data_IF_234535321239
#
_entry.id   IF_234535321239
#
_cell.length_a   1.000
_cell.length_b   1.000
_cell.length_c   1.000
_cell.angle_alpha   90.00
_cell.angle_beta   90.00
_cell.angle_gamma   90.00
#
_symmetry.space_group_name_H-M   'P 1'
#
loop_
_entity.id
_entity.type
_entity.pdbx_description
1 polymer ?
#
# COMPACT_ATOMS: atom_id res chain seq x y z
N UNK A 1 52.64 13.10 -18.94
CA UNK A 1 54.26 12.27 -19.41
C UNK A 1 53.21 11.43 -19.20
N UNK A 2 52.31 10.87 -20.15
CA UNK A 2 53.07 9.85 -20.94
C UNK A 2 53.82 8.69 -20.58
N UNK A 3 52.87 7.15 -20.47
CA UNK A 3 53.32 5.74 -21.15
C UNK A 3 52.37 5.05 -21.03
N UNK A 4 51.48 4.56 -21.71
CA UNK A 4 51.40 3.79 -22.84
C UNK A 4 51.90 2.18 -23.25
N UNK A 5 50.71 1.36 -23.81
CA UNK A 5 51.10 0.38 -24.24
C UNK A 5 50.75 -0.99 -23.44
N UNK A 6 50.20 -2.18 -23.77
CA UNK A 6 50.04 -3.43 -24.98
C UNK A 6 49.22 -4.11 -24.61
N UNK A 7 47.87 -4.55 -25.69
CA UNK A 7 47.38 -5.39 -26.60
C UNK A 7 48.40 -6.83 -26.23
N UNK A 8 47.02 -7.37 -26.74
CA UNK A 8 47.65 -8.88 -26.74
C UNK A 8 46.08 -9.64 -27.37
N UNK A 9 46.08 -9.66 -28.83
CA UNK A 9 44.93 -10.11 -29.71
C UNK A 9 45.86 -11.57 -30.09
N UNK A 10 44.72 -12.74 -29.56
CA UNK A 10 44.60 -13.85 -30.77
C UNK A 10 43.73 -14.16 -31.31
N UNK A 11 43.72 -13.99 -32.75
CA UNK A 11 42.64 -14.43 -33.78
C UNK A 11 43.36 -16.36 -33.90
N UNK A 12 42.38 -17.30 -34.02
CA UNK A 12 42.44 -18.23 -35.20
C UNK A 12 41.37 -18.85 -35.69
N UNK A 13 42.02 -18.77 -36.87
CA UNK A 13 40.73 -19.30 -38.17
C UNK A 13 40.74 -20.80 -38.48
N UNK A 14 39.92 -21.53 -39.51
CA UNK A 14 40.06 -22.29 -40.70
C UNK A 14 39.84 -23.99 -40.34
N UNK A 15 39.34 -24.79 -40.62
CA UNK A 15 38.67 -25.10 -42.05
C UNK A 15 38.08 -25.93 -42.41
N UNK A 16 37.44 -26.26 -43.74
CA UNK A 16 37.35 -27.45 -44.77
C UNK A 16 36.04 -28.17 -44.71
N UNK A 17 35.60 -27.79 -45.82
CA UNK A 17 35.45 -28.00 -47.79
C UNK A 17 34.55 -29.38 -47.66
N UNK A 18 33.68 -29.81 -48.38
CA UNK A 18 33.40 -30.57 -50.03
C UNK A 18 32.33 -29.73 -50.39
N UNK A 19 32.66 -29.39 -51.84
CA UNK A 19 31.70 -28.94 -53.14
C UNK A 19 31.60 -30.79 -53.52
N UNK A 20 30.61 -30.97 -54.72
CA UNK A 20 30.21 -30.05 -55.52
C UNK A 20 29.04 -30.51 -56.13
N UNK A 21 27.80 -30.02 -57.00
CA UNK A 21 27.71 -29.59 -58.45
C UNK A 21 26.71 -28.90 -58.59
N UNK A 22 26.68 -27.96 -59.98
CA UNK A 22 26.07 -27.55 -60.76
C UNK A 22 24.93 -28.52 -62.11
N UNK A 23 24.06 -28.28 -62.44
CA UNK A 23 23.86 -26.20 -63.28
C UNK A 23 22.20 -26.34 -63.24
N UNK A 24 22.41 -24.75 -63.77
CA UNK A 24 21.96 -24.35 -64.96
C UNK A 24 19.73 -23.34 -64.21
N UNK A 25 19.66 -22.23 -64.19
CA UNK A 25 18.41 -21.61 -64.22
C UNK A 25 17.66 -21.51 -65.42
N UNK A 26 16.54 -21.37 -66.12
CA UNK A 26 15.47 -20.57 -64.99
C UNK A 26 13.90 -20.53 -65.18
N UNK A 27 13.49 -20.43 -64.33
CA UNK A 27 11.83 -19.95 -64.58
C UNK A 27 11.52 -19.35 -63.49
N UNK A 28 11.12 -17.91 -63.77
CA UNK A 28 9.59 -16.91 -63.48
C UNK A 28 8.95 -16.68 -62.08
N UNK A 29 9.43 -15.88 -61.37
CA UNK A 29 8.16 -15.06 -60.62
C UNK A 29 6.92 -15.48 -59.87
N UNK A 30 6.74 -14.73 -59.17
CA UNK A 30 5.79 -14.10 -57.72
C UNK A 30 4.80 -15.71 -57.51
N UNK A 31 4.68 -15.48 -56.04
CA UNK A 31 3.91 -14.59 -55.33
C UNK A 31 4.13 -14.98 -54.03
N UNK A 32 4.31 -13.96 -53.31
CA UNK A 32 4.91 -14.47 -52.01
C UNK A 32 3.62 -14.70 -50.94
N UNK A 33 3.57 -15.84 -49.74
CA UNK A 33 2.61 -16.27 -49.18
C UNK A 33 3.09 -15.25 -47.94
N UNK A 34 2.48 -14.14 -47.33
CA UNK A 34 2.67 -13.37 -45.96
C UNK A 34 1.71 -14.03 -45.21
N UNK A 35 2.42 -14.98 -45.03
CA UNK A 35 1.62 -15.61 -43.42
C UNK A 35 2.31 -15.32 -42.13
N UNK A 36 3.45 -15.20 -42.05
CA UNK A 36 4.39 -14.63 -41.26
C UNK A 36 4.26 -13.81 -40.20
N UNK A 37 3.60 -12.44 -40.59
CA UNK A 37 3.25 -11.04 -40.33
C UNK A 37 2.36 -11.08 -39.24
N UNK A 38 1.07 -11.60 -39.67
CA UNK A 38 -0.35 -11.64 -38.80
C UNK A 38 0.65 -12.15 -37.59
N UNK A 39 0.73 -13.07 -37.14
CA UNK A 39 1.01 -13.58 -35.56
C UNK A 39 2.01 -12.62 -35.01
N UNK A 40 2.76 -12.24 -35.17
CA UNK A 40 3.53 -11.43 -34.38
C UNK A 40 2.08 -10.11 -33.70
N UNK A 41 1.63 -9.17 -34.91
CA UNK A 41 1.28 -8.30 -34.37
C UNK A 41 -0.20 -8.60 -33.86
N UNK A 42 -0.73 -9.59 -33.69
CA UNK A 42 -1.94 -9.98 -32.91
C UNK A 42 -1.86 -10.44 -31.49
N UNK A 43 -0.62 -10.92 -31.17
CA UNK A 43 -0.02 -11.06 -29.81
C UNK A 43 0.78 -9.54 -29.31
N UNK A 44 1.13 -9.13 -30.02
CA UNK A 44 1.50 -7.92 -29.57
C UNK A 44 0.66 -7.24 -28.66
N UNK A 45 -0.98 -6.87 -29.82
CA UNK A 45 -2.08 -5.99 -29.28
C UNK A 45 -2.40 -6.68 -27.99
N UNK A 46 -2.59 -8.40 -27.91
CA UNK A 46 -3.50 -8.84 -27.04
C UNK A 46 -2.32 -8.45 -25.83
N UNK A 47 -1.12 -8.10 -25.83
CA UNK A 47 -0.35 -8.30 -24.19
C UNK A 47 -0.68 -6.73 -23.79
N UNK A 48 -0.61 -5.47 -24.90
CA UNK A 48 -0.74 -4.44 -24.75
C UNK A 48 -2.12 -4.24 -23.91
N UNK A 49 -2.70 -4.82 -24.56
CA UNK A 49 -4.26 -4.52 -23.74
C UNK A 49 -4.77 -5.32 -22.25
N UNK A 50 -4.00 -6.61 -22.10
CA UNK A 50 -3.80 -7.21 -20.91
C UNK A 50 -3.18 -6.42 -19.89
N UNK A 51 -1.74 -5.59 -20.46
CA UNK A 51 -1.24 -4.65 -19.02
C UNK A 51 -2.37 -3.37 -18.63
N UNK A 52 -3.02 -2.91 -19.68
CA UNK A 52 -3.71 -1.73 -19.27
C UNK A 52 -5.07 -2.27 -18.67
N UNK A 53 -5.71 -3.10 -18.55
CA UNK A 53 -6.25 -3.67 -18.04
C UNK A 53 -6.35 -4.06 -16.87
N UNK A 54 -4.93 -4.80 -16.31
CA UNK A 54 -4.72 -5.22 -15.16
C UNK A 54 -4.40 -4.04 -14.45
N UNK A 55 -3.82 -2.87 -15.16
CA UNK A 55 -3.65 -1.75 -14.13
C UNK A 55 -4.72 -0.71 -13.45
N UNK A 56 -5.77 -1.05 -14.23
CA UNK A 56 -7.04 -0.05 -14.10
C UNK A 56 -7.62 -0.99 -12.71
N UNK A 57 -8.21 -2.12 -12.74
CA UNK A 57 -8.20 -3.31 -12.27
C UNK A 57 -7.65 -2.89 -10.34
N UNK A 58 -6.11 -2.74 -10.64
CA UNK A 58 -5.32 -2.53 -9.33
C UNK A 58 -5.64 -1.25 -8.71
N UNK A 59 -5.98 -0.40 -9.94
CA UNK A 59 -5.90 1.06 -9.22
C UNK A 59 -7.79 1.37 -8.49
N UNK A 60 -8.64 0.35 -9.06
CA UNK A 60 -10.09 0.46 -8.31
C UNK A 60 -9.98 -0.41 -7.37
N UNK A 61 -9.34 -1.69 -7.08
CA UNK A 61 -9.19 -2.44 -5.71
C UNK A 61 -8.13 -1.69 -4.46
N UNK A 62 -7.22 -1.02 -4.94
CA UNK A 62 -6.86 -0.23 -4.23
C UNK A 62 -7.35 1.13 -3.73
N UNK A 63 -8.50 1.92 -4.83
CA UNK A 63 -9.22 2.68 -4.32
C UNK A 63 -10.64 2.13 -3.51
N UNK A 64 -10.82 1.18 -3.34
CA UNK A 64 -12.06 0.32 -2.95
C UNK A 64 -11.48 0.32 -1.48
N UNK A 65 -10.23 -0.50 -1.50
CA UNK A 65 -9.76 -0.94 -0.25
C UNK A 65 -9.12 0.72 0.61
N UNK A 66 -8.89 1.51 -0.15
CA UNK A 66 -9.06 2.75 0.88
C UNK A 66 -9.88 3.42 1.56
N UNK A 67 -11.09 3.83 0.53
CA UNK A 67 -12.27 3.39 1.04
C UNK A 67 -12.90 3.30 1.82
N UNK A 68 -12.51 1.83 2.03
CA UNK A 68 -13.11 0.40 3.01
C UNK A 68 -12.43 0.86 4.53
N UNK A 69 -11.10 1.25 4.30
CA UNK A 69 -9.87 1.82 5.44
C UNK A 69 -10.84 3.13 6.27
N UNK A 70 -11.25 4.31 5.41
CA UNK A 70 -12.42 5.39 5.47
C UNK A 70 -13.40 4.91 6.41
N UNK A 71 -14.05 4.21 6.10
CA UNK A 71 -15.25 3.96 6.59
C UNK A 71 -15.04 3.22 8.02
N UNK A 72 -13.91 2.03 7.76
CA UNK A 72 -13.36 1.84 9.30
C UNK A 72 -13.17 2.63 10.22
N UNK A 73 -11.97 3.49 10.08
CA UNK A 73 -11.77 4.31 10.95
C UNK A 73 -13.02 5.35 10.78
N UNK A 74 -13.73 5.50 10.41
CA UNK A 74 -14.76 6.54 10.95
C UNK A 74 -15.86 5.98 11.81
N UNK A 75 -16.39 4.52 11.12
CA UNK A 75 -16.86 4.21 12.56
C UNK A 75 -16.50 3.74 14.35
N UNK A 76 -15.00 4.06 13.92
CA UNK A 76 -14.56 3.85 15.27
C UNK A 76 -14.20 5.13 16.13
N UNK A 77 -14.48 6.30 15.01
CA UNK A 77 -14.34 7.84 15.56
C UNK A 77 -16.27 8.11 15.85
N UNK A 78 -16.89 7.48 15.18
CA UNK A 78 -17.96 7.90 15.69
C UNK A 78 -18.93 7.32 17.12
N UNK A 79 -18.10 5.76 17.15
CA UNK A 79 -18.09 4.92 18.39
C UNK A 79 -17.70 5.93 19.62
N UNK A 80 -16.43 6.54 19.02
CA UNK A 80 -15.99 7.23 20.35
C UNK A 80 -16.75 8.74 20.61
N UNK A 81 -17.36 9.38 19.48
CA UNK A 81 -17.89 10.71 19.54
C UNK A 81 -19.39 10.27 20.48
N UNK A 82 -20.06 9.25 20.15
CA UNK A 82 -21.17 8.28 20.90
C UNK A 82 -21.34 8.16 22.24
N UNK A 83 -20.03 8.23 22.78
CA UNK A 83 -19.80 7.97 23.83
C UNK A 83 -19.30 9.55 24.98
N UNK A 84 -19.20 10.60 24.36
CA UNK A 84 -19.01 12.07 25.17
C UNK A 84 -20.08 11.61 26.29
N UNK A 85 -19.33 12.25 27.02
CA UNK A 85 -20.53 12.67 28.96
C UNK A 85 -20.61 11.10 29.30
N UNK A 86 -19.99 10.16 29.01
CA UNK A 86 -19.90 8.73 29.96
C UNK A 86 -18.79 8.86 31.00
N UNK A 87 -19.36 8.41 32.01
CA UNK A 87 -18.38 8.42 33.12
C UNK A 87 -17.43 7.12 32.37
N UNK A 88 -16.14 6.97 32.22
CA UNK A 88 -15.30 5.97 32.08
C UNK A 88 -14.01 6.63 32.09
N UNK A 89 -12.60 5.62 32.44
CA UNK A 89 -11.18 5.75 31.62
C UNK A 89 -11.07 5.73 30.31
N UNK A 90 -9.90 6.27 30.13
CA UNK A 90 -9.41 6.16 28.85
C UNK A 90 -9.22 4.79 28.19
N UNK A 91 -9.05 4.21 28.87
CA UNK A 91 -8.82 2.51 27.93
C UNK A 91 -9.74 2.03 27.68
N UNK A 92 -10.93 2.12 28.58
CA UNK A 92 -12.21 2.12 28.24
C UNK A 92 -12.90 2.61 27.15
N UNK A 93 -12.62 4.10 27.15
CA UNK A 93 -13.57 4.92 25.76
C UNK A 93 -12.83 3.92 24.54
N UNK A 94 -11.72 3.83 24.29
CA UNK A 94 -11.13 3.28 23.40
C UNK A 94 -11.15 1.95 23.29
N UNK A 95 -11.20 0.87 24.16
CA UNK A 95 -11.52 -0.54 24.22
C UNK A 95 -13.28 -0.49 23.78
N UNK A 96 -13.79 0.34 24.17
CA UNK A 96 -15.65 0.42 23.39
C UNK A 96 -15.64 0.81 22.16
N UNK A 97 -15.03 1.75 21.64
CA UNK A 97 -14.50 2.52 20.39
C UNK A 97 -14.27 1.38 19.29
N UNK A 98 -13.41 0.69 19.93
CA UNK A 98 -12.78 -0.60 19.00
C UNK A 98 -13.84 -1.56 18.80
N UNK A 99 -14.42 -2.09 19.74
CA UNK A 99 -15.64 -3.00 19.93
C UNK A 99 -16.31 -2.59 18.43
N UNK A 100 -16.87 -1.20 18.17
CA UNK A 100 -17.76 -1.09 17.46
C UNK A 100 -17.67 -1.77 15.81
N UNK A 101 -16.00 -2.09 15.69
CA UNK A 101 -15.12 -2.70 14.52
C UNK A 101 -14.99 -3.84 15.00
N UNK A 102 -15.37 -4.70 15.94
CA UNK A 102 -15.11 -5.89 16.12
C UNK A 102 -14.05 -6.12 17.01
N UNK A 103 -13.33 -5.31 17.29
CA UNK A 103 -11.69 -5.79 17.93
C UNK A 103 -12.24 -5.48 19.64
N UNK A 104 -11.97 -6.27 20.41
CA UNK A 104 -11.87 -6.98 22.01
C UNK A 104 -10.31 -6.70 22.12
N UNK A 105 -10.41 -5.48 22.40
CA UNK A 105 -9.14 -4.88 23.08
C UNK A 105 -9.37 -4.44 24.55
N UNK A 106 -8.53 -5.16 25.68
CA UNK A 106 -8.76 -3.92 26.81
C UNK A 106 -7.12 -4.13 27.43
N UNK A 107 -5.93 -3.31 28.01
CA UNK A 107 -5.00 -3.23 28.31
C UNK A 107 -4.56 -1.76 28.64
N UNK A 108 -3.11 -1.73 28.92
CA UNK A 108 -2.11 -0.67 28.79
C UNK A 108 -2.31 0.40 28.07
N UNK A 109 -2.52 1.63 28.45
CA UNK A 109 -2.00 2.96 26.96
C UNK A 109 -1.27 2.54 26.27
N UNK A 110 -0.14 1.81 26.43
CA UNK A 110 0.67 1.74 25.38
C UNK A 110 0.18 0.13 24.52
N UNK A 111 0.05 -0.54 25.27
CA UNK A 111 -0.44 -2.00 24.77
C UNK A 111 -1.07 -1.62 23.13
N UNK A 112 -1.91 -0.34 22.95
CA UNK A 112 -2.60 0.06 22.05
C UNK A 112 -2.12 -0.24 20.61
N UNK A 113 -0.66 0.36 21.01
CA UNK A 113 0.09 0.41 19.77
C UNK A 113 0.28 -0.80 18.81
N UNK A 114 0.35 -2.27 19.99
CA UNK A 114 0.15 -3.45 19.14
C UNK A 114 -1.04 -3.90 18.27
N UNK A 115 -2.37 -2.76 18.22
CA UNK A 115 -3.13 -3.11 16.99
C UNK A 115 -3.68 -2.56 15.86
N UNK A 116 -2.24 -2.05 15.36
CA UNK A 116 -1.81 -1.35 14.38
C UNK A 116 -0.47 -0.81 13.76
N UNK A 117 -0.92 0.21 12.76
CA UNK A 117 0.95 0.94 12.62
C UNK A 117 0.70 2.36 12.90
N UNK A 118 2.08 2.71 13.15
CA UNK A 118 2.16 3.83 13.25
C UNK A 118 2.46 4.71 12.46
N UNK A 119 1.46 5.87 12.38
CA UNK A 119 1.14 7.13 11.76
C UNK A 119 1.40 8.49 12.22
N UNK A 120 2.30 9.26 10.35
CA UNK A 120 2.33 10.55 11.34
C UNK A 120 1.29 11.50 10.19
N UNK A 121 0.54 10.70 9.49
CA UNK A 121 -1.07 11.27 8.92
C UNK A 121 -2.07 10.98 9.13
N UNK A 122 -2.39 11.63 10.45
CA UNK A 122 -3.73 10.71 11.23
C UNK A 122 -4.80 11.16 10.75
N UNK A 123 -6.06 10.35 10.60
CA UNK A 123 -7.12 10.01 10.31
C UNK A 123 -8.64 9.48 11.17
N UNK A 124 -9.57 10.28 11.13
CA UNK A 124 -10.48 9.91 11.91
C UNK A 124 -10.63 8.48 12.36
N UNK A 125 -10.51 8.37 14.12
CA UNK A 125 -10.33 6.69 14.22
C UNK A 125 -9.22 5.84 14.67
N UNK A 126 -8.22 6.77 13.72
CA UNK A 126 -6.82 6.55 14.90
C UNK A 126 -6.52 6.63 15.71
N UNK A 127 -5.94 5.41 16.71
CA UNK A 127 -5.86 5.43 18.10
C UNK A 127 -4.55 6.80 18.65
N UNK A 128 -5.13 7.30 19.63
CA UNK A 128 -3.63 8.40 19.82
C UNK A 128 -3.32 7.79 21.21
N UNK A 129 -1.95 7.60 21.18
CA UNK A 129 -0.88 6.97 22.31
C UNK A 129 0.10 8.40 22.85
N UNK A 130 -0.57 8.13 24.53
CA UNK A 130 0.50 9.35 24.98
C UNK A 130 1.51 8.61 25.96
N UNK A 131 1.89 9.25 26.68
CA UNK A 131 3.08 8.96 27.89
C UNK A 131 1.63 8.46 29.08
N UNK A 132 1.17 7.34 29.02
CA UNK A 132 0.29 7.33 30.05
C UNK A 132 -1.10 7.41 30.21
N UNK A 133 -1.21 7.70 28.77
CA UNK A 133 -2.72 8.13 28.02
C UNK A 133 -3.36 7.48 26.92
N UNK A 134 -4.87 7.51 26.22
CA UNK A 134 -5.39 7.28 25.25
C UNK A 134 -6.24 8.01 24.93
N UNK A 135 -6.18 7.98 23.32
CA UNK A 135 -7.80 8.44 23.05
C UNK A 135 -7.89 8.37 21.35
N UNK A 136 -9.38 8.57 21.17
CA UNK A 136 -9.86 8.37 19.67
C UNK A 136 -9.46 10.35 18.97
N UNK A 137 -8.89 9.65 18.13
CA UNK A 137 -8.82 11.34 17.01
C UNK A 137 -10.19 10.87 16.28
N UNK A 138 -10.63 12.48 15.94
CA UNK A 138 -11.61 12.69 15.34
C UNK A 138 -11.74 13.22 14.16
N UNK A 139 -10.25 13.82 13.66
CA UNK A 139 -9.99 14.88 12.45
C UNK A 139 -9.44 16.37 13.34
N UNK A 140 -8.98 16.98 12.62
CA UNK A 140 -8.83 18.33 12.63
C UNK A 140 -8.40 18.96 14.31
N UNK A 141 -7.01 18.20 14.52
CA UNK A 141 -6.41 18.26 15.99
C UNK A 141 -6.84 18.34 17.02
N UNK A 142 -8.20 17.15 16.94
CA UNK A 142 -9.38 16.67 18.24
C UNK A 142 -9.41 15.20 18.31
N UNK A 143 -9.46 14.97 19.56
CA UNK A 143 -9.60 13.67 19.62
C UNK A 143 -11.08 13.63 21.37
N UNK A 144 -11.40 12.44 21.47
CA UNK A 144 -12.41 12.42 22.56
C UNK A 144 -11.00 11.57 23.30
N UNK A 145 -11.09 11.83 24.78
CA UNK A 145 -10.55 11.51 25.98
C UNK A 145 -11.26 11.30 26.74
N UNK A 146 -11.19 10.02 27.56
CA UNK A 146 -12.07 9.30 28.60
C UNK A 146 -11.03 9.76 29.73
N UNK A 147 -11.76 9.76 31.30
CA UNK A 147 -11.32 9.82 32.19
C UNK A 147 -10.92 12.10 32.75
N UNK A 148 -11.48 12.80 31.68
CA UNK A 148 -11.45 13.78 32.02
C UNK A 148 -12.40 14.42 32.80
N UNK A 149 -12.47 15.64 33.07
CA UNK A 149 -12.87 16.28 34.57
C UNK A 149 -13.90 15.62 35.12
N UNK A 150 -12.89 14.95 35.90
CA UNK A 150 -14.02 14.05 37.65
C UNK A 150 -14.41 12.48 36.86
N UNK A 151 -13.56 12.54 35.58
CA UNK A 151 -13.63 11.15 34.84
C UNK A 151 -14.88 10.81 34.01
N UNK A 152 -15.08 11.91 33.20
CA UNK A 152 -16.44 11.20 31.70
C UNK A 152 -15.07 11.36 30.86
N UNK A 153 -16.00 11.09 29.50
CA UNK A 153 -15.21 11.21 27.91
C UNK A 153 -15.69 13.03 27.61
N UNK A 154 -14.65 13.06 26.79
CA UNK A 154 -14.97 14.66 26.29
C UNK A 154 -14.12 15.01 25.10
N UNK A 155 -14.33 15.41 24.25
CA UNK A 155 -14.02 16.12 23.03
C UNK A 155 -12.91 17.06 23.85
N UNK A 156 -11.73 17.10 22.96
CA UNK A 156 -10.68 18.08 23.82
C UNK A 156 -9.56 18.23 22.34
N UNK A 157 -8.52 19.16 22.53
CA UNK A 157 -7.34 19.12 21.75
C UNK A 157 -7.09 17.87 22.06
N UNK A 158 -6.22 17.70 20.72
CA UNK A 158 -5.14 16.32 20.51
C UNK A 158 -4.04 16.69 21.68
N UNK A 159 -3.89 17.84 21.54
CA UNK A 159 -2.74 18.80 22.57
C UNK A 159 -2.92 18.35 24.29
N UNK A 160 -2.99 17.29 24.75
CA UNK A 160 -3.52 17.37 26.47
C UNK A 160 -2.10 17.30 27.06
N UNK A 161 -2.38 17.36 28.46
CA UNK A 161 -1.07 17.69 29.36
C UNK A 161 -0.08 16.65 29.47
N UNK A 162 -0.34 15.38 28.57
CA UNK A 162 0.47 14.39 28.55
C UNK A 162 1.05 14.24 27.14
N UNK A 163 2.62 13.86 27.30
CA UNK A 163 3.27 14.16 26.21
C UNK A 163 3.08 13.10 24.85
N UNK A 164 2.76 13.36 23.32
CA UNK A 164 2.43 12.87 22.57
C UNK A 164 3.20 11.94 22.37
N UNK A 165 2.96 10.44 22.36
CA UNK A 165 3.84 9.21 20.93
C UNK A 165 3.71 8.76 19.87
N UNK A 166 1.95 9.17 19.72
CA UNK A 166 2.06 9.02 18.40
C UNK A 166 0.61 8.51 17.83
N UNK A 167 0.38 8.33 16.66
CA UNK A 167 -1.17 7.51 16.15
C UNK A 167 -0.69 6.37 15.68
N UNK A 168 -1.84 5.26 16.01
CA UNK A 168 -1.68 3.99 15.81
C UNK A 168 -3.43 3.91 14.52
N UNK A 169 -2.65 3.11 13.14
CA UNK A 169 -3.51 3.35 12.70
C UNK A 169 -4.30 1.37 12.31
N UNK A 170 -5.32 1.60 12.96
CA UNK A 170 -5.97 0.01 14.18
C UNK A 170 -6.11 -0.64 11.97
N UNK A 171 -5.20 -1.88 12.49
CA UNK A 171 -5.16 -2.70 11.75
C UNK A 171 -6.75 -3.86 11.70
N UNK A 172 -7.53 -3.88 10.18
CA UNK A 172 -8.43 -4.90 10.20
C UNK A 172 -7.86 -6.39 10.53
N UNK A 173 -9.08 -6.76 11.29
CA UNK A 173 -8.84 -8.39 11.67
C UNK A 173 -9.54 -9.40 10.33
#
# INVERSE_FOLDING_TARGET
MKKIKTIIARAALAASMILPVMPASPVMASEKENTKTRLIEVVTDSMSTAHEEVKTVQAQMRQKKAEEAKNFGQKIADAAIAQIGVGQDCTMLVTNSLKAVGISFHGAPAAYASLGDWTSDPQPGDVIVYSGHVAVYIGNGRAIHGGWNGGTTAEWSVECSNPLVGYIRVRRP
#
